data_IF_065684765615
#
_entry.id   IF_065684765615
#
_cell.length_a   1.000
_cell.length_b   1.000
_cell.length_c   1.000
_cell.angle_alpha   90.00
_cell.angle_beta   90.00
_cell.angle_gamma   90.00
#
_symmetry.space_group_name_H-M   'P 1'
#
loop_
_entity.id
_entity.type
_entity.pdbx_description
1 polymer ?
#
# COMPACT_ATOMS: atom_id res chain seq x y z
N UNK A 1 4.52 65.78 50.77
CA UNK A 1 4.18 64.34 50.96
C UNK A 1 2.89 64.22 51.12
N UNK A 2 2.57 63.27 50.51
CA UNK A 2 1.79 62.09 49.80
C UNK A 2 1.64 62.14 47.97
N UNK A 3 1.02 61.19 47.62
CA UNK A 3 1.73 59.58 47.54
C UNK A 3 1.23 59.08 46.34
N UNK A 4 1.96 58.51 45.47
CA UNK A 4 1.83 57.92 43.79
C UNK A 4 1.17 56.81 44.34
N UNK A 5 -0.01 56.93 43.33
CA UNK A 5 -0.51 55.80 42.69
C UNK A 5 -0.32 54.99 41.39
N UNK A 6 0.45 54.14 41.63
CA UNK A 6 1.10 53.15 40.32
C UNK A 6 -0.29 52.13 40.06
N UNK A 7 -0.90 52.21 39.01
CA UNK A 7 -2.07 51.11 38.15
C UNK A 7 -0.91 50.27 37.79
N UNK A 8 -0.76 49.01 38.14
CA UNK A 8 -0.60 48.03 37.39
C UNK A 8 -1.58 47.06 37.14
N UNK A 9 -1.53 47.30 35.60
CA UNK A 9 -2.18 46.75 34.68
C UNK A 9 -2.23 45.32 34.41
N UNK A 10 -2.28 44.18 35.03
CA UNK A 10 -2.47 42.81 35.24
C UNK A 10 -2.64 42.26 33.87
N UNK A 11 -2.08 42.08 33.11
CA UNK A 11 -1.69 41.79 31.38
C UNK A 11 -2.54 40.11 31.86
N UNK A 12 -3.54 39.62 31.67
CA UNK A 12 -4.14 38.28 31.67
C UNK A 12 -3.39 37.88 29.99
N UNK A 13 -2.12 37.46 30.09
CA UNK A 13 -2.09 36.31 28.89
C UNK A 13 -2.87 35.02 28.58
N UNK A 14 -3.70 34.82 27.55
CA UNK A 14 -4.49 34.15 27.19
C UNK A 14 -3.96 33.08 26.43
N UNK A 15 -3.60 32.08 27.27
CA UNK A 15 -2.67 30.92 26.29
C UNK A 15 -3.61 30.33 25.53
N UNK A 16 -3.58 30.16 24.37
CA UNK A 16 -4.37 29.09 23.19
C UNK A 16 -4.38 27.72 24.17
N UNK A 17 -5.83 27.13 24.11
CA UNK A 17 -6.21 25.72 24.49
C UNK A 17 -5.92 24.79 23.78
N UNK A 18 -4.85 23.92 24.01
CA UNK A 18 -4.71 22.41 23.08
C UNK A 18 -5.27 21.96 22.78
N UNK A 19 -6.68 21.29 24.51
CA UNK A 19 -7.33 20.27 24.84
C UNK A 19 -8.44 20.11 23.86
N UNK A 20 -9.21 21.17 23.11
CA UNK A 20 -10.23 21.36 22.53
C UNK A 20 -10.33 20.45 21.09
N UNK A 21 -8.82 20.40 20.63
CA UNK A 21 -8.47 19.56 19.19
C UNK A 21 -8.96 18.48 19.77
N UNK A 22 -7.71 18.21 20.64
CA UNK A 22 -7.97 16.26 21.27
C UNK A 22 -9.11 15.66 21.03
N UNK A 23 -10.15 16.40 21.79
CA UNK A 23 -11.69 16.01 21.89
C UNK A 23 -12.29 15.79 20.81
N UNK A 24 -12.01 16.31 19.89
CA UNK A 24 -13.06 16.66 18.24
C UNK A 24 -11.87 16.06 17.39
N UNK A 25 -10.63 15.25 17.47
CA UNK A 25 -10.16 14.35 16.57
C UNK A 25 -10.42 12.84 17.03
N UNK A 26 -11.09 12.64 18.66
CA UNK A 26 -11.61 11.57 19.21
C UNK A 26 -12.86 11.23 18.81
N UNK A 27 -13.67 12.50 18.39
CA UNK A 27 -14.95 12.05 18.30
C UNK A 27 -15.22 11.92 16.58
N UNK A 28 -14.37 12.58 15.79
CA UNK A 28 -14.33 12.06 14.54
C UNK A 28 -13.78 10.72 14.23
N UNK A 29 -12.70 9.83 15.11
CA UNK A 29 -12.38 9.05 15.18
C UNK A 29 -13.13 7.71 15.70
N UNK A 30 -14.15 7.93 16.37
CA UNK A 30 -15.01 7.07 16.60
C UNK A 30 -16.32 6.92 15.10
N UNK A 31 -16.78 8.42 14.75
CA UNK A 31 -17.35 7.77 14.04
C UNK A 31 -17.07 7.79 12.64
N UNK A 32 -15.75 7.26 12.25
CA UNK A 32 -14.73 6.75 11.20
C UNK A 32 -15.17 5.51 11.38
N UNK A 33 -14.36 5.38 12.69
CA UNK A 33 -14.58 3.32 13.06
C UNK A 33 -16.14 3.03 12.84
N UNK A 34 -16.54 3.34 13.36
CA UNK A 34 -18.42 3.08 13.17
C UNK A 34 -18.60 3.29 11.06
N UNK A 35 -18.37 4.15 10.71
CA UNK A 35 -18.65 3.90 9.64
C UNK A 35 -17.72 2.56 8.15
N UNK A 36 -16.33 2.61 8.96
CA UNK A 36 -15.38 1.24 8.63
C UNK A 36 -16.01 0.26 9.30
N UNK A 37 -16.23 -0.07 9.84
CA UNK A 37 -16.66 -1.34 10.80
C UNK A 37 -18.12 -2.12 9.37
N UNK A 38 -19.04 -1.19 9.32
CA UNK A 38 -20.18 -1.01 8.56
C UNK A 38 -19.68 -1.22 7.28
N UNK A 39 -19.05 -0.31 6.36
CA UNK A 39 -18.25 -0.74 5.40
C UNK A 39 -17.39 -2.88 5.37
N UNK A 40 -16.76 -2.89 6.16
CA UNK A 40 -16.43 -4.12 6.69
C UNK A 40 -17.39 -5.05 6.66
N UNK A 41 -18.71 -5.22 7.46
CA UNK A 41 -19.34 -6.48 7.39
C UNK A 41 -20.60 -6.68 6.20
N UNK A 42 -20.40 -5.69 5.45
CA UNK A 42 -21.03 -5.81 3.81
C UNK A 42 -19.85 -5.47 2.80
N UNK A 43 -18.90 -6.29 3.39
CA UNK A 43 -17.21 -6.28 2.74
C UNK A 43 -17.08 -5.31 1.58
N UNK A 44 -17.41 -4.06 1.72
CA UNK A 44 -17.29 -2.56 0.79
C UNK A 44 -15.73 -2.50 1.31
N UNK A 45 -14.81 -3.20 0.49
CA UNK A 45 -13.36 -2.73 0.97
C UNK A 45 -13.00 -1.44 0.36
N UNK A 46 -13.29 -0.96 -0.93
CA UNK A 46 -13.10 0.28 -1.32
C UNK A 46 -13.82 1.40 -0.64
N UNK A 47 -14.48 0.99 0.86
CA UNK A 47 -15.12 1.96 1.91
C UNK A 47 -14.56 1.95 3.00
N UNK A 48 -13.97 0.42 3.15
CA UNK A 48 -13.12 0.41 4.42
C UNK A 48 -11.36 1.10 4.40
N UNK A 49 -11.16 1.20 2.80
CA UNK A 49 -9.50 1.94 2.60
C UNK A 49 -9.90 3.04 2.63
N UNK A 50 -11.05 3.86 2.16
CA UNK A 50 -10.63 5.27 2.32
C UNK A 50 -11.24 5.68 4.03
N UNK A 51 -12.10 4.83 4.42
CA UNK A 51 -12.60 5.40 6.25
C UNK A 51 -10.99 5.17 6.83
N UNK A 52 -10.47 4.25 6.66
CA UNK A 52 -8.85 4.27 6.94
C UNK A 52 -7.76 5.01 6.69
N UNK A 53 -7.60 5.14 5.83
CA UNK A 53 -7.24 6.74 5.18
C UNK A 53 -7.69 7.82 5.96
N UNK A 54 -8.16 7.85 5.92
CA UNK A 54 -8.86 9.30 6.86
C UNK A 54 -8.74 9.36 8.57
N UNK A 55 -9.14 8.28 8.92
CA UNK A 55 -8.27 7.94 10.04
C UNK A 55 -6.67 8.18 9.94
N UNK A 56 -6.31 7.85 9.69
CA UNK A 56 -4.59 7.97 9.94
C UNK A 56 -4.07 9.54 9.42
N UNK A 57 -4.99 9.84 8.41
CA UNK A 57 -5.40 11.42 8.22
C UNK A 57 -5.61 12.46 9.51
N UNK A 58 -6.35 12.00 11.15
CA UNK A 58 -6.29 12.41 12.08
C UNK A 58 -5.18 12.78 12.78
N UNK A 59 -4.94 13.73 13.33
CA UNK A 59 -4.20 14.11 14.42
C UNK A 59 -3.48 13.29 15.32
N UNK A 60 -3.29 13.16 16.62
CA UNK A 60 -2.77 12.86 17.30
C UNK A 60 -3.72 12.24 18.23
N UNK A 61 -4.16 10.88 17.55
CA UNK A 61 -5.17 10.34 18.11
C UNK A 61 -4.82 8.86 17.99
N UNK A 62 -4.82 8.24 18.97
CA UNK A 62 -4.33 6.53 19.65
C UNK A 62 -5.56 5.97 18.26
N UNK A 63 -5.27 5.14 17.12
CA UNK A 63 -6.12 4.44 16.44
C UNK A 63 -5.81 3.32 16.94
N UNK A 64 -7.16 2.11 17.37
CA UNK A 64 -7.18 0.81 17.70
C UNK A 64 -6.87 -0.05 17.13
N UNK A 65 -6.05 -0.94 17.57
CA UNK A 65 -5.94 -2.28 16.32
C UNK A 65 -6.49 -3.02 15.71
N UNK A 66 -8.03 -3.00 16.14
CA UNK A 66 -8.95 -3.84 15.67
C UNK A 66 -8.84 -2.80 14.00
N UNK A 67 -9.00 -2.02 14.01
CA UNK A 67 -9.53 -0.73 12.93
C UNK A 67 -8.06 -1.19 12.04
N UNK A 68 -7.26 -0.91 12.44
CA UNK A 68 -5.50 -1.65 11.54
C UNK A 68 -5.94 -3.03 11.10
N UNK A 69 -6.41 -4.19 11.92
CA UNK A 69 -6.55 -5.48 11.08
C UNK A 69 -7.75 -5.36 10.11
N UNK A 70 -8.80 -4.68 10.54
CA UNK A 70 -9.49 -4.44 9.64
C UNK A 70 -9.15 -3.69 8.37
N UNK A 71 -8.47 -3.09 8.40
CA UNK A 71 -7.67 -2.53 7.17
C UNK A 71 -6.84 -3.54 6.42
N UNK A 72 -6.39 -3.95 6.83
CA UNK A 72 -5.22 -5.00 6.50
C UNK A 72 -6.21 -6.23 5.56
N UNK A 73 -7.22 -6.44 6.35
CA UNK A 73 -8.43 -7.60 5.41
C UNK A 73 -8.93 -7.09 4.23
N UNK A 74 -8.99 -5.34 4.74
CA UNK A 74 -9.60 -4.71 3.27
C UNK A 74 -8.68 -4.76 2.32
N UNK A 75 -6.81 -4.62 2.69
CA UNK A 75 -5.93 -4.42 1.92
C UNK A 75 -5.88 -5.89 1.14
N UNK A 76 -5.67 -6.91 1.50
CA UNK A 76 -5.74 -8.34 1.52
C UNK A 76 -6.23 -8.94 0.59
N UNK A 77 -7.85 -8.40 0.75
CA UNK A 77 -8.93 -8.58 -0.12
C UNK A 77 -8.93 -8.09 -1.44
N UNK A 78 -8.13 -6.95 -1.14
CA UNK A 78 -7.45 -5.88 -2.85
C UNK A 78 -6.90 -6.41 -4.00
N UNK A 79 -5.56 -7.70 -2.81
CA UNK A 79 -4.42 -7.39 -3.59
C UNK A 79 -3.39 -6.79 -3.31
N UNK A 80 -3.23 -6.01 -2.52
CA UNK A 80 -2.51 -5.16 -1.88
C UNK A 80 -2.08 -5.55 -0.50
N UNK A 81 -0.72 -6.44 -0.98
CA UNK A 81 -0.13 -7.29 0.41
C UNK A 81 0.64 -6.29 0.64
N UNK A 82 1.74 -5.51 0.19
CA UNK A 82 2.36 -4.23 1.03
C UNK A 82 1.66 -3.47 1.88
N UNK A 83 0.43 -3.07 1.36
CA UNK A 83 -0.66 -1.96 2.27
C UNK A 83 -1.22 -3.37 3.89
N UNK A 84 -1.47 -4.84 3.55
CA UNK A 84 -1.91 -5.54 4.35
C UNK A 84 -0.20 -5.66 5.28
N UNK A 85 0.64 -6.00 5.01
CA UNK A 85 1.88 -5.82 5.68
C UNK A 85 2.24 -4.48 6.81
N UNK A 86 2.13 -3.08 5.84
CA UNK A 86 2.10 -2.30 6.49
C UNK A 86 0.93 -2.05 8.23
N UNK A 87 0.34 -2.39 7.98
CA UNK A 87 -1.42 -2.23 8.89
C UNK A 87 -1.66 -3.42 10.16
N UNK A 88 -1.01 -4.89 9.56
CA UNK A 88 -0.30 -5.63 10.41
C UNK A 88 0.70 -5.18 11.57
N UNK A 89 1.56 -4.45 10.66
CA UNK A 89 2.78 -3.94 11.77
C UNK A 89 2.35 -2.70 12.46
N UNK A 90 1.68 -1.83 12.08
CA UNK A 90 0.77 -0.88 13.11
C UNK A 90 -0.03 -1.55 14.25
N UNK A 91 -1.11 -2.64 13.71
CA UNK A 91 -1.46 -3.33 14.79
C UNK A 91 -0.78 -4.04 16.11
N UNK A 92 0.16 -4.70 15.51
CA UNK A 92 1.33 -5.04 16.54
C UNK A 92 2.81 -4.22 17.59
N UNK A 93 1.84 -3.18 16.62
CA UNK A 93 2.56 -2.01 17.75
C UNK A 93 1.82 -1.01 18.50
N UNK A 94 0.43 -1.09 18.01
CA UNK A 94 -0.46 -0.77 19.30
C UNK A 94 -0.57 -2.16 20.56
N UNK A 95 -1.07 -3.29 20.15
CA UNK A 95 -0.64 -4.53 20.88
C UNK A 95 -0.24 -5.67 20.01
N UNK A 96 0.68 -6.38 20.67
CA UNK A 96 1.21 -7.54 20.27
C UNK A 96 0.42 -8.68 20.01
N UNK A 97 0.54 -9.34 18.86
CA UNK A 97 -0.52 -10.82 18.97
C UNK A 97 -0.02 -11.64 18.12
N UNK A 98 0.56 -13.06 18.81
CA UNK A 98 1.11 -14.00 17.75
C UNK A 98 0.74 -14.62 16.51
N UNK A 99 -0.85 -14.09 16.05
CA UNK A 99 -1.73 -14.70 15.11
C UNK A 99 -1.26 -13.71 14.33
N UNK A 100 -0.95 -12.15 14.54
CA UNK A 100 -0.66 -11.15 13.24
C UNK A 100 0.87 -11.29 12.93
N UNK A 101 1.74 -11.44 14.23
CA UNK A 101 3.36 -12.11 14.19
C UNK A 101 3.34 -13.42 12.80
N UNK A 102 2.46 -14.41 13.17
CA UNK A 102 2.47 -15.25 12.62
C UNK A 102 2.05 -14.84 10.60
N UNK A 103 1.00 -14.05 10.71
CA UNK A 103 0.34 -13.42 9.42
C UNK A 103 1.91 -12.47 9.10
N UNK A 104 2.58 -11.89 9.61
CA UNK A 104 3.05 -11.46 9.24
C UNK A 104 4.26 -12.28 8.56
N UNK A 105 4.88 -12.96 9.16
CA UNK A 105 5.92 -14.08 8.60
C UNK A 105 5.31 -14.67 7.70
N UNK A 106 4.30 -15.49 7.33
CA UNK A 106 3.47 -15.58 6.34
C UNK A 106 3.63 -15.04 4.98
N UNK A 107 3.43 -14.11 5.27
CA UNK A 107 3.72 -13.06 4.32
C UNK A 107 5.50 -13.02 3.68
N UNK A 108 6.32 -12.52 4.55
CA UNK A 108 7.30 -12.30 4.25
C UNK A 108 8.19 -13.69 3.73
N UNK A 109 7.27 -15.06 3.69
CA UNK A 109 7.86 -16.16 3.28
C UNK A 109 7.32 -16.19 1.91
N UNK A 110 6.26 -15.57 1.27
CA UNK A 110 5.56 -16.18 0.15
C UNK A 110 6.15 -14.66 -0.91
N UNK A 111 5.78 -13.83 -0.53
CA UNK A 111 6.15 -12.44 -1.27
C UNK A 111 7.61 -11.77 -0.91
N UNK A 112 7.85 -11.18 -2.20
CA UNK A 112 8.80 -10.45 -2.38
C UNK A 112 8.38 -8.85 -2.65
N UNK A 113 9.40 -8.07 -1.95
CA UNK A 113 9.00 -6.44 -2.49
C UNK A 113 9.42 -5.72 -3.87
N UNK A 114 9.00 -5.88 -4.77
CA UNK A 114 9.26 -5.56 -6.24
C UNK A 114 8.82 -3.63 -6.58
N UNK A 115 9.89 -3.28 -7.40
CA UNK A 115 9.63 -1.62 -7.79
C UNK A 115 9.69 -2.00 -8.90
N UNK A 116 8.50 -1.91 -9.71
CA UNK A 116 8.04 -2.41 -11.21
C UNK A 116 7.97 -0.62 -12.17
N UNK A 117 8.94 -0.38 -12.74
CA UNK A 117 8.71 0.99 -13.48
C UNK A 117 9.25 1.39 -14.73
N UNK A 118 8.56 1.79 -15.94
CA UNK A 118 8.75 2.16 -17.06
C UNK A 118 9.54 3.95 -17.59
N UNK A 119 10.79 4.24 -18.27
CA UNK A 119 10.88 5.57 -18.25
C UNK A 119 10.78 5.50 -19.62
N UNK A 120 9.72 6.53 -20.51
CA UNK A 120 9.33 7.43 -19.52
C UNK A 120 7.95 6.26 -19.38
N UNK A 121 7.19 6.63 -18.10
CA UNK A 121 5.91 5.98 -17.56
C UNK A 121 5.09 5.70 -18.90
N UNK A 122 4.52 4.38 -18.67
CA UNK A 122 4.01 4.12 -20.03
C UNK A 122 3.38 2.52 -19.64
N UNK A 123 2.04 2.38 -20.03
CA UNK A 123 1.30 1.01 -19.78
C UNK A 123 2.25 -0.21 -20.42
N UNK A 124 2.31 -0.83 -20.09
CA UNK A 124 3.66 -2.16 -20.50
C UNK A 124 2.49 -3.25 -19.68
N UNK A 125 2.69 -4.56 -20.60
CA UNK A 125 2.37 -6.08 -20.12
C UNK A 125 3.05 -6.67 -19.10
N UNK A 126 2.41 -7.05 -17.93
CA UNK A 126 3.56 -8.12 -17.04
C UNK A 126 2.55 -9.45 -16.84
N UNK A 127 3.48 -10.77 -16.85
CA UNK A 127 2.57 -12.11 -17.25
C UNK A 127 4.04 -12.45 -15.83
N UNK A 128 2.87 -13.19 -14.87
CA UNK A 128 3.41 -14.79 -14.27
C UNK A 128 4.09 -15.49 -15.39
N UNK A 129 4.75 -16.35 -15.14
CA UNK A 129 5.41 -17.44 -15.81
C UNK A 129 4.51 -18.67 -15.70
N UNK A 130 4.22 -19.01 -14.49
CA UNK A 130 3.21 -19.68 -14.13
C UNK A 130 2.26 -19.35 -13.20
N UNK A 131 1.04 -18.74 -13.31
CA UNK A 131 -0.52 -18.00 -12.42
C UNK A 131 -0.22 -18.96 -11.54
N UNK A 132 -0.41 -18.24 -10.04
CA UNK A 132 -0.71 -19.08 -8.68
C UNK A 132 -2.34 -19.02 -9.30
N UNK A 133 -2.36 -20.76 -8.45
CA UNK A 133 -3.56 -21.28 -8.41
C UNK A 133 -4.14 -20.55 -7.04
N UNK A 134 -4.10 -20.51 -6.23
CA UNK A 134 -4.40 -19.42 -5.13
C UNK A 134 -5.04 -18.03 -5.44
N UNK A 135 -6.73 -18.16 -5.31
CA UNK A 135 -7.38 -17.00 -5.55
C UNK A 135 -6.33 -15.46 -4.82
N UNK A 136 -6.35 -15.48 -3.82
CA UNK A 136 -5.47 -14.37 -3.22
C UNK A 136 -4.58 -13.44 -3.92
N UNK A 137 -3.20 -14.73 -4.02
CA UNK A 137 -1.85 -14.49 -5.04
C UNK A 137 -2.50 -14.22 -6.70
N UNK A 138 -3.37 -14.95 -7.00
CA UNK A 138 -3.76 -14.26 -8.56
C UNK A 138 -4.09 -13.09 -8.24
N UNK A 139 -4.86 -12.63 -7.41
CA UNK A 139 -5.41 -11.14 -7.46
C UNK A 139 -3.99 -10.30 -7.19
N UNK A 140 -3.47 -10.23 -6.52
CA UNK A 140 -1.88 -9.70 -6.28
C UNK A 140 -1.11 -9.47 -7.91
N UNK A 141 -1.17 -10.31 -8.41
CA UNK A 141 -0.75 -10.58 -9.71
C UNK A 141 -1.11 -9.64 -10.56
N UNK A 142 -3.20 -9.57 -10.81
CA UNK A 142 -3.58 -9.10 -11.30
C UNK A 142 -3.53 -7.43 -11.18
N UNK A 143 -3.23 -7.08 -9.87
CA UNK A 143 -3.61 -6.03 -9.24
C UNK A 143 -2.03 -5.16 -10.08
N UNK A 144 -0.91 -5.78 -9.83
CA UNK A 144 0.09 -5.30 -10.44
C UNK A 144 -0.17 -5.09 -12.13
N UNK A 145 -0.42 -6.10 -12.33
CA UNK A 145 -0.66 -6.20 -14.25
C UNK A 145 -1.14 -4.45 -14.35
N UNK A 146 -2.89 -4.35 -13.93
CA UNK A 146 -3.23 -3.08 -14.20
C UNK A 146 -2.51 -2.14 -13.85
N UNK A 147 -1.95 -1.82 -12.64
CA UNK A 147 -1.28 -0.78 -12.38
C UNK A 147 -0.09 -0.56 -13.53
N UNK A 148 0.85 -1.22 -13.83
CA UNK A 148 1.68 -1.65 -14.98
C UNK A 148 1.32 -1.11 -16.29
N UNK A 149 -0.03 -1.35 -16.77
CA UNK A 149 -0.61 -1.01 -17.43
C UNK A 149 -1.72 0.27 -17.90
N UNK A 150 -1.95 0.49 -16.48
CA UNK A 150 -2.54 1.96 -16.35
C UNK A 150 -1.25 3.32 -16.26
N UNK A 151 -0.40 2.83 -15.64
CA UNK A 151 0.57 3.52 -14.98
C UNK A 151 2.05 3.58 -15.48
N UNK A 152 2.43 2.49 -15.44
CA UNK A 152 3.77 2.16 -16.21
C UNK A 152 4.61 1.65 -14.49
N UNK A 153 3.63 2.15 -13.91
CA UNK A 153 4.69 1.96 -12.26
C UNK A 153 3.77 1.15 -11.88
N UNK A 154 4.37 -0.11 -10.63
CA UNK A 154 4.24 -0.80 -9.52
C UNK A 154 5.06 -0.85 -8.55
N UNK A 155 4.81 -0.09 -7.34
CA UNK A 155 5.36 -0.58 -6.18
C UNK A 155 4.61 -1.18 -5.13
N UNK A 156 5.12 -2.63 -4.62
CA UNK A 156 4.26 -3.67 -3.81
C UNK A 156 5.11 -4.85 -3.52
N UNK A 157 4.79 -5.70 -3.21
CA UNK A 157 4.52 -7.07 -3.39
C UNK A 157 3.91 -8.27 -4.00
N UNK A 158 4.79 -8.81 -4.81
CA UNK A 158 4.38 -10.06 -5.46
C UNK A 158 4.73 -11.25 -4.82
N UNK A 159 3.57 -12.42 -5.37
CA UNK A 159 4.32 -13.89 -4.68
C UNK A 159 5.05 -14.28 -5.47
N UNK A 160 6.45 -15.17 -4.86
CA UNK A 160 7.43 -15.81 -5.27
C UNK A 160 7.42 -16.45 -6.16
N UNK A 161 7.86 -15.79 -7.40
CA UNK A 161 8.05 -16.60 -8.82
C UNK A 161 8.64 -16.03 -9.67
N UNK A 162 8.70 -16.60 -11.05
CA UNK A 162 9.15 -15.84 -12.47
C UNK A 162 7.99 -15.08 -12.99
N UNK A 163 8.84 -13.79 -13.69
CA UNK A 163 7.82 -13.18 -14.40
C UNK A 163 8.48 -12.43 -15.35
N UNK A 164 7.59 -11.70 -16.57
CA UNK A 164 8.47 -11.27 -17.35
C UNK A 164 7.36 -9.73 -17.50
N UNK A 165 8.07 -8.95 -17.65
CA UNK A 165 7.59 -7.34 -17.92
C UNK A 165 8.40 -6.86 -19.54
N UNK A 166 7.57 -6.53 -20.48
CA UNK A 166 7.96 -6.16 -21.76
C UNK A 166 9.07 -6.75 -22.32
N UNK A 167 9.00 -8.09 -22.15
CA UNK A 167 9.46 -9.28 -23.10
C UNK A 167 10.64 -9.42 -21.81
N UNK A 168 11.51 -8.70 -20.97
CA UNK A 168 12.33 -8.81 -19.67
C UNK A 168 11.73 -10.11 -18.55
N UNK A 169 12.34 -10.82 -18.28
CA UNK A 169 12.47 -12.08 -17.42
C UNK A 169 13.13 -11.47 -16.19
N UNK A 170 12.26 -11.54 -14.78
CA UNK A 170 12.79 -11.54 -13.74
C UNK A 170 12.42 -12.24 -12.70
N UNK A 171 12.78 -12.71 -11.50
CA UNK A 171 12.86 -13.53 -10.46
C UNK A 171 11.95 -12.40 -9.47
N UNK A 172 10.96 -13.14 -8.59
CA UNK A 172 10.88 -12.13 -7.08
C UNK A 172 11.08 -13.39 -6.04
N UNK A 173 12.03 -12.71 -5.10
CA UNK A 173 12.31 -13.78 -4.23
C UNK A 173 11.69 -13.20 -3.02
N UNK A 174 11.22 -13.71 -1.83
CA UNK A 174 10.63 -13.50 -0.64
C UNK A 174 12.17 -12.97 0.27
N UNK A 175 11.70 -12.09 1.13
CA UNK A 175 12.53 -11.13 2.08
C UNK A 175 13.61 -10.26 0.92
N UNK A 176 13.77 -10.29 -0.51
CA UNK A 176 14.32 -9.80 -0.95
C UNK A 176 13.93 -8.79 -2.25
N UNK A 177 14.22 -7.29 -1.88
CA UNK A 177 13.82 -6.62 -2.92
C UNK A 177 14.29 -6.24 -4.05
N UNK A 178 13.34 -6.46 -5.03
CA UNK A 178 13.63 -6.55 -6.56
C UNK A 178 13.27 -5.49 -7.42
N UNK A 179 14.18 -4.81 -7.85
CA UNK A 179 14.00 -3.60 -9.04
C UNK A 179 14.26 -3.64 -10.14
N UNK A 180 12.72 -3.33 -10.97
CA UNK A 180 13.02 -3.91 -12.37
C UNK A 180 12.85 -2.33 -13.11
N UNK A 181 13.84 -1.80 -13.73
CA UNK A 181 13.64 -0.61 -14.90
C UNK A 181 13.57 -1.23 -15.93
N UNK A 182 12.47 -0.47 -16.98
CA UNK A 182 12.10 -0.84 -18.58
C UNK A 182 12.80 0.81 -19.28
N UNK A 183 13.76 1.05 -19.72
CA UNK A 183 13.54 2.48 -20.74
C UNK A 183 13.11 2.26 -22.01
N UNK A 184 12.74 3.17 -22.83
CA UNK A 184 11.76 3.25 -24.10
C UNK A 184 12.85 3.06 -24.88
N UNK A 185 14.41 2.80 -24.79
CA UNK A 185 15.32 2.15 -25.28
C UNK A 185 15.13 0.80 -25.54
N UNK A 186 15.37 0.42 -24.23
CA UNK A 186 14.98 -1.50 -24.11
C UNK A 186 13.89 -1.85 -24.51
N UNK A 187 12.78 -1.02 -24.47
CA UNK A 187 11.14 -1.33 -25.04
C UNK A 187 11.73 -1.90 -26.71
N UNK A 188 12.24 -1.28 -27.28
CA UNK A 188 12.27 -0.98 -28.72
C UNK A 188 13.70 -2.30 -29.27
N UNK A 189 13.88 -2.39 -28.46
CA UNK A 189 15.04 -3.82 -28.71
C UNK A 189 14.55 -4.94 -28.59
N UNK A 190 13.56 -4.94 -27.68
CA UNK A 190 13.46 -6.12 -27.47
C UNK A 190 12.07 -6.73 -27.98
N UNK A 191 11.33 -5.53 -28.40
CA UNK A 191 10.40 -5.58 -29.68
C UNK A 191 11.25 -6.33 -31.08
N UNK A 192 12.21 -5.06 -31.22
CA UNK A 192 12.74 -5.81 -32.46
C UNK A 192 13.49 -7.54 -32.59
N UNK A 193 13.54 -7.86 -31.23
CA UNK A 193 14.12 -9.23 -31.17
C UNK A 193 12.65 -10.34 -31.29
N UNK A 194 11.69 -10.05 -30.93
CA UNK A 194 10.97 -10.65 -30.86
C UNK A 194 10.48 -10.82 -32.40
N UNK A 195 10.50 -9.57 -33.09
CA UNK A 195 10.12 -9.53 -34.12
C UNK A 195 10.99 -10.40 -35.19
N UNK A 196 12.32 -10.46 -35.25
CA UNK A 196 13.63 -11.18 -36.12
C UNK A 196 13.06 -12.53 -35.45
N UNK A 197 12.83 -13.10 -34.59
CA UNK A 197 13.17 -14.64 -34.38
C UNK A 197 11.29 -14.94 -35.12
N UNK A 198 10.44 -14.07 -35.04
CA UNK A 198 8.92 -14.38 -35.72
C UNK A 198 9.31 -14.81 -37.10
N UNK A 199 10.28 -13.53 -37.90
CA UNK A 199 10.64 -14.06 -39.47
C UNK A 199 11.14 -14.84 -39.73
N UNK A 200 11.83 -15.84 -38.93
CA UNK A 200 12.75 -16.92 -39.21
C UNK A 200 11.88 -18.06 -38.91
N UNK A 201 11.01 -18.00 -38.61
CA UNK A 201 9.96 -19.59 -38.11
C UNK A 201 8.76 -19.66 -39.09
N UNK A 202 8.52 -18.27 -39.69
CA UNK A 202 7.65 -18.22 -40.80
C UNK A 202 7.83 -18.69 -42.60
N UNK A 203 9.47 -18.84 -42.89
CA UNK A 203 10.41 -19.02 -43.42
C UNK A 203 10.30 -20.84 -44.04
N UNK A 204 10.32 -21.81 -43.08
CA UNK A 204 10.24 -23.07 -43.66
C UNK A 204 9.35 -24.08 -43.62
N UNK A 205 8.54 -23.98 -45.04
CA UNK A 205 7.46 -24.44 -45.66
C UNK A 205 7.27 -26.13 -44.92
#
# INVERSE_FOLDING_TARGET
MRRRTFITALGVLLMPLPALAGEREEAELERLVEDLQRFSERQVWTGVERRYEQILGLGDVQVPREVHLTAAHAARARGDIAATLDRLERANRVERDDEVDAWILEINEQYGRVTLLTVPPRGIDMRAEVMPFEPDKRKVVELAVRELEEEGVFIGMLPAGRYQMGGREFEVIPGVGTTVELSAKELRAEKKRQRDDDEDVGGGE
#
